data_IF_389771097178
#
_entry.id   IF_389771097178
#
_cell.length_a   1.000
_cell.length_b   1.000
_cell.length_c   1.000
_cell.angle_alpha   90.00
_cell.angle_beta   90.00
_cell.angle_gamma   90.00
#
_symmetry.space_group_name_H-M   'P 1'
#
loop_
_entity.id
_entity.type
_entity.pdbx_description
1 polymer ?
#
# COMPACT_ATOMS: atom_id res chain seq x y z
N UNK A 1 6.42 -0.89 -22.03
CA UNK A 1 7.69 -0.88 -21.27
C UNK A 1 7.48 -2.33 -20.54
N UNK A 2 8.30 -3.35 -21.00
CA UNK A 2 9.02 -4.78 -20.58
C UNK A 2 8.35 -4.75 -19.14
N UNK A 3 9.13 -3.89 -18.07
CA UNK A 3 9.05 -3.91 -16.59
C UNK A 3 7.50 -4.06 -16.01
N UNK A 4 6.94 -3.32 -16.28
CA UNK A 4 5.53 -3.27 -15.55
C UNK A 4 4.37 -4.11 -16.35
N UNK A 5 4.17 -4.68 -17.39
CA UNK A 5 4.23 -6.40 -17.82
C UNK A 5 4.68 -7.43 -17.09
N UNK A 6 5.83 -7.46 -17.07
CA UNK A 6 6.44 -8.65 -16.32
C UNK A 6 5.33 -8.59 -14.79
N UNK A 7 5.95 -7.53 -13.82
CA UNK A 7 5.24 -6.84 -12.58
C UNK A 7 3.89 -7.63 -12.00
N UNK A 8 3.10 -7.03 -13.63
CA UNK A 8 1.58 -7.66 -13.65
C UNK A 8 1.46 -8.88 -13.67
N UNK A 9 1.79 -9.66 -14.60
CA UNK A 9 1.60 -11.21 -14.94
C UNK A 9 2.36 -11.83 -13.57
N UNK A 10 3.38 -11.84 -13.20
CA UNK A 10 4.26 -12.18 -12.25
C UNK A 10 4.06 -12.07 -10.51
N UNK A 11 3.45 -11.04 -10.08
CA UNK A 11 3.20 -9.85 -9.01
C UNK A 11 1.90 -10.03 -8.93
N UNK A 12 1.36 -9.23 -7.57
CA UNK A 12 -0.21 -9.11 -6.98
C UNK A 12 -0.42 -7.89 -7.93
N UNK A 13 -1.06 -7.85 -8.72
CA UNK A 13 -1.72 -6.41 -9.21
C UNK A 13 -1.84 -5.72 -8.21
N UNK A 14 -3.07 -6.09 -7.51
CA UNK A 14 -3.48 -5.16 -6.38
C UNK A 14 -2.32 -4.26 -5.58
N UNK A 15 -0.88 -4.90 -5.55
CA UNK A 15 -0.29 -3.99 -5.07
C UNK A 15 0.37 -3.03 -5.83
N UNK A 16 0.33 -3.21 -6.76
CA UNK A 16 0.63 -2.23 -8.25
C UNK A 16 -0.69 -1.11 -8.18
N UNK A 17 -1.81 -1.29 -8.45
CA UNK A 17 -3.21 -0.92 -8.53
C UNK A 17 -3.45 -0.01 -7.30
N UNK A 18 -3.27 -0.13 -6.32
CA UNK A 18 -3.95 0.00 -4.82
C UNK A 18 -3.05 0.53 -3.93
N UNK A 19 -1.41 0.33 -4.15
CA UNK A 19 -0.43 0.58 -3.37
C UNK A 19 -0.60 -0.68 -2.17
N UNK A 20 -0.25 -0.13 -1.21
CA UNK A 20 0.31 -0.48 -0.12
C UNK A 20 0.92 0.49 1.17
N UNK A 21 0.76 0.47 2.73
CA UNK A 21 1.24 1.22 3.63
C UNK A 21 2.39 0.71 4.30
N UNK A 22 2.85 1.13 5.03
CA UNK A 22 4.47 1.22 5.32
C UNK A 22 4.22 -0.25 6.33
N UNK A 23 3.09 -0.79 6.51
CA UNK A 23 3.14 -2.16 7.43
C UNK A 23 2.76 -3.65 6.10
N UNK A 24 2.96 -3.34 5.01
CA UNK A 24 2.76 -3.74 3.70
C UNK A 24 1.10 -4.55 3.61
N UNK A 25 0.62 -3.95 3.95
CA UNK A 25 -0.90 -4.24 3.70
C UNK A 25 -1.54 -3.66 2.94
N UNK A 26 -2.17 -4.23 1.31
CA UNK A 26 -2.55 -3.70 0.46
C UNK A 26 -4.06 -2.92 0.74
N UNK A 27 -3.88 -1.79 0.24
CA UNK A 27 -5.37 -0.63 0.45
C UNK A 27 -6.24 -1.45 -0.03
N UNK A 28 -7.51 -0.86 0.07
CA UNK A 28 -8.59 -1.76 0.01
C UNK A 28 -9.33 -3.04 -0.10
N UNK A 29 -8.24 -3.95 0.58
CA UNK A 29 -8.41 -5.31 0.63
C UNK A 29 -7.89 -6.23 2.19
N UNK A 30 -8.25 -7.11 2.23
CA UNK A 30 -7.79 -8.26 3.36
C UNK A 30 -5.83 -8.25 3.05
N UNK A 31 -5.56 -8.06 3.66
CA UNK A 31 -3.72 -8.75 3.23
C UNK A 31 -3.80 -9.46 4.65
N UNK A 32 -3.46 -10.95 3.97
CA UNK A 32 -3.04 -12.17 4.45
C UNK A 32 -2.03 -11.87 6.20
N UNK A 33 -2.51 -12.22 6.85
CA UNK A 33 -1.83 -12.25 8.36
C UNK A 33 -0.35 -13.69 7.30
N UNK A 34 0.89 -13.22 7.76
CA UNK A 34 2.11 -14.40 8.21
C UNK A 34 2.45 -14.83 8.93
N UNK A 35 2.93 -16.08 8.67
CA UNK A 35 3.50 -16.56 10.30
C UNK A 35 4.34 -16.18 10.55
N UNK A 36 5.13 -15.54 9.91
CA UNK A 36 6.67 -14.65 10.76
C UNK A 36 6.68 -13.43 9.57
N UNK A 37 6.00 -12.55 10.33
CA UNK A 37 5.78 -11.06 9.08
C UNK A 37 6.82 -10.52 9.52
N UNK A 38 7.12 -9.63 8.07
CA UNK A 38 8.66 -8.49 8.22
C UNK A 38 8.08 -6.89 9.00
N UNK A 39 6.57 -7.31 9.68
CA UNK A 39 6.03 -6.28 9.67
C UNK A 39 5.01 -6.79 11.05
N UNK A 40 5.38 -6.08 12.29
CA UNK A 40 4.20 -6.50 13.28
C UNK A 40 3.15 -6.12 13.15
N UNK A 41 2.71 -5.12 12.69
CA UNK A 41 1.42 -4.04 12.35
C UNK A 41 0.77 -5.03 10.65
N UNK A 42 1.50 -6.01 10.00
CA UNK A 42 0.56 -6.36 8.97
C UNK A 42 -0.36 -7.89 8.93
N UNK A 43 -1.09 -7.66 7.94
CA UNK A 43 -2.28 -8.69 7.97
C UNK A 43 -3.24 -7.77 8.43
N UNK A 44 -3.41 -6.68 7.99
CA UNK A 44 -4.70 -5.85 8.67
C UNK A 44 -5.91 -5.70 7.31
N UNK A 45 -7.09 -5.49 7.86
CA UNK A 45 -8.55 -5.25 7.24
C UNK A 45 -8.38 -4.32 6.55
N UNK A 46 -7.96 -3.81 5.44
CA UNK A 46 -7.89 -2.68 4.77
C UNK A 46 -9.01 -2.14 3.91
N UNK A 47 -10.47 -3.08 3.56
CA UNK A 47 -11.36 -2.94 2.72
C UNK A 47 -11.89 -1.89 2.94
N UNK A 48 -11.81 -0.98 3.74
CA UNK A 48 -12.87 0.34 4.09
C UNK A 48 -11.51 1.92 3.58
N UNK A 49 -10.82 1.31 3.49
CA UNK A 49 -9.23 2.19 3.50
C UNK A 49 -8.66 2.27 1.55
N UNK A 50 -9.01 2.52 0.71
CA UNK A 50 -9.29 2.03 -0.53
C UNK A 50 -7.79 2.88 -1.04
N UNK A 51 -7.70 4.12 -0.82
CA UNK A 51 -6.74 5.06 -0.97
C UNK A 51 -5.48 4.71 -0.32
N UNK A 52 -4.38 5.22 -1.03
CA UNK A 52 -2.90 5.16 -0.36
C UNK A 52 -2.37 7.07 -0.60
N UNK A 53 -2.16 6.93 0.81
CA UNK A 53 -1.77 8.66 1.35
C UNK A 53 -0.18 8.60 1.08
N UNK A 54 0.61 8.84 0.27
CA UNK A 54 1.90 8.94 0.38
C UNK A 54 2.05 10.57 0.92
N UNK A 55 3.20 10.36 1.83
CA UNK A 55 3.78 11.77 2.29
C UNK A 55 5.16 11.84 1.68
N UNK A 56 5.48 12.85 1.34
CA UNK A 56 7.10 12.88 0.35
C UNK A 56 7.16 14.31 0.51
N UNK A 57 8.74 14.00 1.25
CA UNK A 57 9.41 15.03 1.71
C UNK A 57 10.34 15.20 0.48
N UNK A 58 11.71 16.44 0.65
CA UNK A 58 12.50 16.61 -0.38
C UNK A 58 13.74 15.90 -0.16
N UNK A 59 13.72 14.73 1.18
CA UNK A 59 14.38 13.53 1.06
C UNK A 59 14.07 12.28 0.87
N UNK A 60 12.72 12.52 -0.05
CA UNK A 60 11.93 10.87 -0.21
C UNK A 60 10.41 10.71 0.37
N UNK A 61 10.31 9.40 0.08
CA UNK A 61 8.93 9.01 0.85
C UNK A 61 9.18 8.71 2.05
N UNK A 62 8.32 9.13 3.35
CA UNK A 62 8.15 9.52 4.36
C UNK A 62 7.22 8.21 4.88
N UNK A 63 6.41 8.31 4.66
CA UNK A 63 5.31 7.48 5.06
C UNK A 63 3.70 6.74 3.68
N UNK A 64 3.82 5.76 3.95
CA UNK A 64 2.94 5.43 2.93
C UNK A 64 1.24 5.01 4.29
N UNK A 65 0.16 5.47 3.64
CA UNK A 65 -0.59 5.26 4.64
C UNK A 65 -1.88 4.87 4.06
N UNK A 66 -2.40 3.89 4.04
CA UNK A 66 -4.14 3.77 4.04
C UNK A 66 -5.26 4.29 4.20
N UNK A 67 -5.92 4.98 3.55
CA UNK A 67 -7.25 5.86 3.75
C UNK A 67 -8.36 5.79 3.04
N UNK A 68 -9.68 6.46 4.09
CA UNK A 68 -10.68 6.42 3.26
C UNK A 68 -11.20 7.62 2.54
N UNK A 69 -10.22 8.54 2.66
CA UNK A 69 -10.55 9.80 1.48
C UNK A 69 -8.65 10.29 1.68
N UNK A 70 -8.55 11.04 0.27
CA UNK A 70 -7.29 11.62 0.07
C UNK A 70 -7.89 13.55 0.25
N UNK A 71 -8.95 13.45 1.23
CA UNK A 71 -9.20 14.78 1.54
C UNK A 71 -7.72 15.71 2.04
N UNK A 72 -7.32 16.66 0.91
CA UNK A 72 -5.88 17.42 1.21
C UNK A 72 -5.98 17.92 2.79
N UNK A 73 -4.96 16.99 3.61
CA UNK A 73 -4.49 17.74 4.66
C UNK A 73 -3.93 18.69 4.07
N UNK A 74 -4.36 20.13 3.91
CA UNK A 74 -3.61 21.38 3.97
C UNK A 74 -2.36 21.28 5.24
N UNK A 75 -1.54 21.10 4.56
CA UNK A 75 0.26 21.57 4.85
C UNK A 75 0.49 22.56 4.44
#
# INVERSE_FOLDING_TARGET
>A
GFFMSSAIRRGDVHRLVNGYDDCANVCGRITASETSPEFACKGADMTKLKYLQVNVRPDGVKSRTCVSNCSTSED
#
